data_IF_121404520519
#
_entry.id   IF_121404520519
#
_cell.length_a   1.000
_cell.length_b   1.000
_cell.length_c   1.000
_cell.angle_alpha   90.00
_cell.angle_beta   90.00
_cell.angle_gamma   90.00
#
_symmetry.space_group_name_H-M   'P 1'
#
loop_
_entity.id
_entity.type
_entity.pdbx_description
1 polymer ?
#
# COMPACT_ATOMS: atom_id res chain seq x y z
N UNK A 1 -1.15 8.31 -5.65
CA UNK A 1 -0.87 9.66 -6.03
C UNK A 1 -1.77 10.24 -6.63
N UNK A 2 -0.85 10.28 -7.59
CA UNK A 2 -1.63 11.66 -8.94
C UNK A 2 -3.31 11.41 -8.81
N UNK A 3 -4.12 10.74 -8.85
CA UNK A 3 -5.43 10.69 -8.74
C UNK A 3 -5.76 10.89 -7.30
N UNK A 4 -5.12 10.68 -6.33
CA UNK A 4 -5.59 11.64 -4.91
C UNK A 4 -5.37 12.99 -5.18
N UNK A 5 -4.13 13.41 -5.49
CA UNK A 5 -4.57 14.81 -5.49
C UNK A 5 -4.99 15.53 -6.92
N UNK A 6 -5.41 14.83 -7.65
CA UNK A 6 -6.47 15.40 -9.17
C UNK A 6 -4.99 16.08 -9.96
N UNK A 7 -4.22 16.14 -9.63
CA UNK A 7 -2.84 16.66 -10.48
C UNK A 7 -1.44 15.88 -10.45
N UNK A 8 -0.68 16.00 -10.88
CA UNK A 8 0.59 15.13 -11.31
C UNK A 8 1.74 15.46 -10.27
N UNK A 9 1.88 14.50 -9.35
CA UNK A 9 2.77 15.30 -8.16
C UNK A 9 3.65 14.12 -8.11
N UNK A 10 3.10 12.67 -8.49
CA UNK A 10 4.20 11.82 -8.48
C UNK A 10 4.84 11.20 -9.99
N UNK A 11 5.89 10.97 -10.06
CA UNK A 11 6.45 10.26 -11.02
C UNK A 11 5.75 8.93 -11.01
N UNK A 12 5.56 8.81 -12.88
CA UNK A 12 5.02 7.10 -12.86
C UNK A 12 6.13 6.76 -13.85
N UNK A 13 6.51 5.91 -13.72
CA UNK A 13 7.27 4.45 -14.55
C UNK A 13 6.76 3.74 -15.08
N UNK A 14 6.97 3.24 -15.95
CA UNK A 14 6.13 2.07 -16.55
C UNK A 14 6.93 0.55 -15.95
N UNK A 15 7.93 0.80 -15.26
CA UNK A 15 8.87 -0.30 -14.61
C UNK A 15 8.26 -0.60 -13.33
N UNK A 16 8.01 -1.28 -12.73
CA UNK A 16 7.63 -1.55 -11.38
C UNK A 16 9.16 -1.20 -10.26
N UNK A 17 8.73 -0.84 -9.08
CA UNK A 17 10.03 -0.66 -8.47
C UNK A 17 10.96 0.03 -8.28
N UNK A 18 10.88 1.28 -9.29
CA UNK A 18 11.68 2.43 -9.14
C UNK A 18 12.07 3.34 -7.86
N UNK A 19 10.40 3.57 -7.13
CA UNK A 19 10.67 3.84 -5.85
C UNK A 19 11.27 2.73 -4.29
N UNK A 20 12.42 3.47 -4.19
CA UNK A 20 13.60 3.31 -3.22
C UNK A 20 13.20 3.83 -2.61
N UNK A 21 13.33 5.27 -2.32
CA UNK A 21 13.04 5.84 -1.27
C UNK A 21 11.43 6.61 -0.85
N UNK A 22 11.34 6.85 0.44
CA UNK A 22 10.15 7.18 1.16
C UNK A 22 9.95 8.59 0.15
N UNK A 23 8.55 8.81 -0.90
CA UNK A 23 8.57 10.18 -1.08
C UNK A 23 7.03 10.59 0.10
N UNK A 24 7.88 12.20 0.14
CA UNK A 24 6.83 12.84 1.13
C UNK A 24 5.85 13.79 0.47
N UNK A 25 4.76 13.87 0.16
CA UNK A 25 4.04 14.36 -0.19
C UNK A 25 3.24 15.57 0.41
N UNK A 26 3.56 17.12 0.40
CA UNK A 26 2.85 17.62 1.28
C UNK A 26 1.28 17.75 0.45
N UNK A 27 0.45 18.21 1.32
CA UNK A 27 -0.87 18.09 0.91
C UNK A 27 -1.77 19.50 2.15
N UNK A 28 -2.57 20.23 1.59
CA UNK A 28 -3.15 21.26 2.48
C UNK A 28 -3.20 21.50 4.11
N UNK A 29 -3.18 20.16 4.60
CA UNK A 29 -3.69 20.03 5.81
C UNK A 29 -2.76 18.65 7.14
N UNK A 30 -2.16 18.13 5.42
CA UNK A 30 -1.31 17.18 5.96
C UNK A 30 -0.59 15.92 4.89
N UNK A 31 -0.10 15.46 5.31
CA UNK A 31 1.26 14.56 4.76
C UNK A 31 1.06 13.46 4.21
N UNK A 32 1.38 13.00 3.10
CA UNK A 32 1.23 11.83 2.31
C UNK A 32 2.90 11.25 2.19
N UNK A 33 2.83 10.20 3.09
CA UNK A 33 4.18 9.59 2.77
C UNK A 33 3.96 8.06 1.77
N UNK A 34 4.56 8.29 0.48
CA UNK A 34 4.89 7.24 -0.46
C UNK A 34 6.08 6.06 -0.26
N UNK A 35 5.47 4.53 0.41
CA UNK A 35 6.52 4.09 0.68
C UNK A 35 7.01 3.03 0.05
N UNK A 36 8.13 2.76 -0.30
CA UNK A 36 8.64 1.55 -1.44
C UNK A 36 7.98 0.62 -1.42
N UNK A 37 7.29 -0.31 -1.82
CA UNK A 37 6.75 -1.36 -1.93
C UNK A 37 7.15 -2.76 -1.69
N UNK A 38 6.60 -3.56 -0.34
CA UNK A 38 7.77 -4.36 0.02
C UNK A 38 7.23 -5.40 -0.26
N UNK A 39 6.55 -5.73 -1.45
CA UNK A 39 6.18 -7.17 -2.37
C UNK A 39 7.19 -7.10 -3.52
N UNK A 40 8.01 -6.21 -4.04
CA UNK A 40 8.17 -5.85 -4.93
C UNK A 40 9.23 -7.14 -5.20
N UNK A 41 8.99 -7.89 -6.03
CA UNK A 41 9.64 -8.89 -6.61
C UNK A 41 11.43 -9.47 -7.32
N UNK A 42 11.74 -7.82 -7.35
CA UNK A 42 13.19 -7.89 -8.07
C UNK A 42 13.88 -6.69 -7.48
N UNK A 43 13.75 -6.29 -5.81
CA UNK A 43 14.24 -5.97 -4.91
C UNK A 43 15.29 -7.26 -4.11
N UNK A 44 16.87 -7.00 -4.08
CA UNK A 44 17.12 -7.50 -3.20
C UNK A 44 16.93 -8.38 -1.69
N UNK A 45 17.42 -8.90 -1.35
CA UNK A 45 16.86 -9.22 0.09
C UNK A 45 17.27 -8.35 1.74
N UNK A 46 18.15 -7.26 1.16
CA UNK A 46 19.10 -6.67 1.26
C UNK A 46 18.02 -4.84 1.32
N UNK A 47 17.61 -4.81 0.10
CA UNK A 47 16.11 -3.57 0.06
C UNK A 47 15.12 -3.78 0.68
N UNK A 48 14.31 -5.15 0.67
CA UNK A 48 13.38 -5.58 1.16
C UNK A 48 13.55 -5.75 2.58
N UNK A 49 14.92 -5.60 3.53
CA UNK A 49 14.62 -5.67 4.75
C UNK A 49 14.83 -3.89 5.35
N UNK A 50 15.54 -3.96 4.37
CA UNK A 50 15.50 -2.05 4.50
C UNK A 50 14.23 -1.13 4.08
N UNK A 51 13.43 -1.86 3.45
CA UNK A 51 11.76 -1.18 3.39
C UNK A 51 11.11 -1.73 4.38
N UNK A 52 11.43 -2.78 5.07
CA UNK A 52 10.34 -2.91 5.95
C UNK A 52 10.53 -2.53 7.03
N UNK A 53 12.35 -1.91 7.59
CA UNK A 53 12.51 -1.05 8.74
C UNK A 53 11.79 0.24 8.41
N UNK A 54 11.48 0.63 7.04
CA UNK A 54 11.01 2.06 6.91
C UNK A 54 9.95 2.36 7.20
N UNK A 55 8.77 0.97 6.53
CA UNK A 55 7.66 1.19 6.97
C UNK A 55 7.65 0.87 8.86
N UNK A 56 8.06 0.02 9.00
CA UNK A 56 8.15 0.13 11.05
C UNK A 56 8.54 0.96 10.96
N UNK A 57 9.18 2.25 11.33
CA UNK A 57 9.50 3.18 11.60
C UNK A 57 8.44 4.15 11.16
N UNK A 58 8.21 4.07 9.99
CA UNK A 58 6.60 5.46 10.04
C UNK A 58 5.45 4.71 10.58
N UNK A 59 5.15 3.39 10.87
CA UNK A 59 4.17 2.83 11.76
C UNK A 59 4.09 3.55 13.31
N UNK A 60 5.26 3.75 13.51
CA UNK A 60 6.45 4.35 14.98
C UNK A 60 5.68 5.79 15.24
N UNK A 61 5.49 6.56 13.90
CA UNK A 61 5.29 8.14 14.54
C UNK A 61 4.24 8.06 14.55
N UNK A 62 4.46 9.21 16.03
CA UNK A 62 3.41 9.66 16.73
C UNK A 62 1.88 10.59 16.14
N UNK A 63 2.17 10.99 15.23
CA UNK A 63 1.53 11.65 13.93
C UNK A 63 0.65 11.08 12.71
N UNK A 64 1.04 9.78 12.91
CA UNK A 64 0.43 8.66 11.97
C UNK A 64 -0.95 8.54 12.19
N UNK A 65 -1.82 9.34 11.20
CA UNK A 65 -2.87 9.34 11.35
C UNK A 65 -3.70 8.12 10.96
N UNK A 66 -3.04 7.12 10.32
CA UNK A 66 -3.09 6.07 9.55
C UNK A 66 -2.87 5.42 8.37
N UNK A 67 -3.02 4.58 7.96
CA UNK A 67 -2.25 3.74 6.37
C UNK A 67 -3.27 3.33 5.35
N UNK A 68 -2.81 3.74 3.98
CA UNK A 68 -3.84 3.58 2.97
C UNK A 68 -3.04 1.82 2.57
N UNK A 69 -3.47 0.90 2.47
CA UNK A 69 -3.20 -0.12 2.11
C UNK A 69 -3.71 -0.60 0.82
N UNK A 70 -2.27 -0.20 -0.08
CA UNK A 70 -2.99 -0.84 -1.90
C UNK A 70 -2.91 -1.95 -1.93
N UNK A 71 -4.17 -2.94 -2.32
CA UNK A 71 -3.86 -4.27 -3.05
C UNK A 71 -4.10 -4.42 -4.48
N UNK A 72 -3.89 -5.02 -5.29
CA UNK A 72 -4.47 -5.13 -6.51
C UNK A 72 -5.65 -6.22 -6.72
N UNK A 73 -6.57 -5.84 -6.71
CA UNK A 73 -7.81 -6.53 -6.81
C UNK A 73 -7.85 -7.72 -7.66
N UNK A 74 -7.38 -7.99 -8.79
CA UNK A 74 -6.96 -9.47 -9.38
C UNK A 74 -5.93 -10.95 -8.70
N UNK A 75 -5.72 -10.54 -7.67
CA UNK A 75 -4.52 -11.48 -7.07
C UNK A 75 -5.01 -11.25 -5.58
N UNK A 76 -4.87 -12.59 -4.66
CA UNK A 76 -4.78 -12.92 -3.40
C UNK A 76 -4.08 -12.33 -2.51
N UNK A 77 -4.13 -11.55 -1.14
CA UNK A 77 -3.29 -11.47 -0.49
C UNK A 77 -2.06 -12.10 -0.68
N UNK A 78 -0.89 -11.62 -0.82
CA UNK A 78 0.54 -12.45 -0.46
C UNK A 78 0.79 -12.56 0.84
N UNK A 79 2.18 -13.68 0.92
CA UNK A 79 2.43 -13.68 2.67
C UNK A 79 2.95 -12.51 3.29
N UNK A 80 3.53 -11.90 2.49
CA UNK A 80 3.97 -10.26 2.58
C UNK A 80 3.12 -9.42 2.67
N UNK A 81 1.62 -9.66 1.95
CA UNK A 81 0.63 -9.17 2.56
C UNK A 81 -0.35 -9.52 4.07
N UNK A 82 0.46 -10.53 4.49
CA UNK A 82 -0.61 -10.71 5.92
C UNK A 82 0.26 -10.55 6.69
N UNK A 83 1.90 -10.44 6.43
CA UNK A 83 2.39 -10.26 7.67
C UNK A 83 2.38 -8.64 7.66
N UNK A 84 2.58 -7.75 6.98
CA UNK A 84 1.97 -6.11 6.77
C UNK A 84 0.78 -6.49 7.81
N UNK A 85 -0.81 -6.77 7.56
CA UNK A 85 -2.14 -7.27 8.34
C UNK A 85 -1.75 -7.52 9.28
N UNK A 86 -0.74 -8.97 10.33
CA UNK A 86 -0.32 -8.44 11.51
C UNK A 86 0.13 -7.33 12.45
N UNK A 87 1.28 -6.92 11.70
CA UNK A 87 2.19 -5.58 11.86
C UNK A 87 0.84 -4.66 12.25
N UNK A 88 -0.28 -3.94 11.13
CA UNK A 88 -0.24 -3.40 11.32
C UNK A 88 -1.37 -3.82 12.30
N UNK A 89 -1.98 -4.94 12.67
CA UNK A 89 -3.06 -5.25 14.04
C UNK A 89 -2.37 -5.46 15.69
N UNK A 90 -0.90 -5.44 15.00
CA UNK A 90 -0.31 -5.84 16.38
C UNK A 90 0.36 -4.50 17.14
N UNK A 91 0.21 -3.06 16.19
CA UNK A 91 0.51 -1.45 15.96
C UNK A 91 -1.13 -1.07 16.57
N UNK A 92 -2.04 -1.55 16.27
CA UNK A 92 -2.97 -1.03 15.96
C UNK A 92 -3.66 0.32 15.49
N UNK A 93 -2.58 0.20 14.21
CA UNK A 93 -2.35 1.22 13.60
C UNK A 93 -4.12 0.99 12.66
N UNK A 94 -4.85 2.07 12.56
CA UNK A 94 -5.93 2.49 11.63
C UNK A 94 -5.46 2.48 10.20
N UNK A 95 -5.93 1.10 9.67
CA UNK A 95 -5.80 1.03 8.26
C UNK A 95 -7.25 0.87 7.77
N UNK A 96 -6.64 1.47 6.16
CA UNK A 96 -7.73 1.47 4.87
C UNK A 96 -7.30 0.53 3.98
N UNK A 97 -7.73 -0.60 3.70
CA UNK A 97 -7.49 -1.40 2.48
C UNK A 97 -7.99 -0.86 1.17
N UNK A 98 -7.08 -0.61 0.23
CA UNK A 98 -8.02 -0.19 -0.98
C UNK A 98 -7.64 -0.81 -2.10
N UNK A 99 -8.80 -1.76 -2.99
CA UNK A 99 -8.29 -2.15 -3.96
C UNK A 99 -7.84 -1.74 -5.24
N UNK A 100 -7.29 -1.83 -5.58
CA UNK A 100 -6.95 -1.01 -7.23
C UNK A 100 -6.93 -1.84 -8.32
N UNK A 101 -7.17 -1.52 -8.92
CA UNK A 101 -7.28 -2.10 -10.80
C UNK A 101 -8.60 -2.56 -10.69
N UNK A 102 -9.28 -2.11 -10.20
CA UNK A 102 -10.80 -2.27 -10.07
C UNK A 102 -11.34 -2.34 -11.48
N UNK A 103 -10.92 -1.52 -12.22
CA UNK A 103 -11.30 -1.02 -13.76
C UNK A 103 -11.21 -2.14 -14.96
N UNK A 104 -10.36 -3.18 -14.30
CA UNK A 104 -10.08 -4.68 -14.96
C UNK A 104 -11.20 -5.56 -15.18
N UNK A 105 -12.09 -5.24 -13.89
CA UNK A 105 -13.53 -6.78 -13.70
C UNK A 105 -14.36 -6.07 -14.06
N UNK A 106 -15.10 -6.85 -14.74
CA UNK A 106 -16.12 -6.39 -15.10
C UNK A 106 -17.39 -5.93 -13.17
N UNK A 107 -18.28 -5.24 -13.38
CA UNK A 107 -19.44 -5.01 -12.33
C UNK A 107 -19.82 -5.99 -11.37
N UNK A 108 -19.99 -7.29 -11.42
CA UNK A 108 -20.45 -8.14 -11.17
C UNK A 108 -19.58 -9.14 -10.62
N UNK A 109 -18.28 -9.16 -11.91
CA UNK A 109 -16.97 -10.12 -11.13
C UNK A 109 -16.23 -9.24 -9.70
N UNK A 110 -16.37 -7.50 -10.28
CA UNK A 110 -15.86 -6.86 -9.23
C UNK A 110 -16.28 -7.06 -7.76
N UNK A 111 -17.62 -6.84 -7.98
CA UNK A 111 -18.40 -7.19 -6.47
C UNK A 111 -18.49 -8.69 -5.68
N UNK A 112 -18.29 -9.63 -6.59
CA UNK A 112 -17.71 -11.02 -6.44
C UNK A 112 -16.35 -11.20 -5.52
N UNK A 113 -15.59 -10.53 -5.78
CA UNK A 113 -14.20 -10.22 -5.79
C UNK A 113 -13.89 -9.46 -4.72
N UNK A 114 -14.46 -8.35 -4.22
CA UNK A 114 -14.73 -7.79 -3.21
C UNK A 114 -14.72 -8.29 -1.62
N UNK A 115 -15.72 -9.00 -2.06
CA UNK A 115 -16.48 -9.74 -0.94
C UNK A 115 -15.44 -11.17 -0.86
N UNK A 116 -14.82 -11.64 -1.61
CA UNK A 116 -13.87 -12.57 -1.38
C UNK A 116 -12.75 -12.35 -0.64
N UNK A 117 -12.13 -10.74 -0.95
CA UNK A 117 -11.13 -9.85 -0.35
C UNK A 117 -11.52 -9.74 1.22
N UNK A 118 -12.75 -9.10 1.00
CA UNK A 118 -13.02 -9.33 2.56
C UNK A 118 -13.07 -10.40 3.25
N UNK A 119 -13.95 -11.61 2.91
CA UNK A 119 -13.52 -12.45 4.00
C UNK A 119 -11.90 -13.13 4.19
N UNK A 120 -11.20 -12.86 3.36
CA UNK A 120 -9.78 -13.26 3.45
C UNK A 120 -9.08 -12.37 4.68
N UNK A 121 -9.37 -11.21 4.53
CA UNK A 121 -8.61 -9.56 5.05
C UNK A 121 -9.15 -9.79 6.59
N UNK A 122 -10.85 -10.34 6.56
CA UNK A 122 -10.92 -10.01 8.18
C UNK A 122 -10.30 -11.08 9.14
#
# INVERSE_FOLDING_TARGET
MNALAGRRIAKTSGTPGKTRAMNVFEMRVYYVLDLPGYGYSRASRGDRAAFRGLITHTLDRPRLAGVLWLLDIRRDPSDDDRAMQELFAARETPVLAAFTKSDVLARAARARRERELQGVLE
#
